data_IF_314459664426
#
_entry.id   IF_314459664426
#
_cell.length_a   1.000
_cell.length_b   1.000
_cell.length_c   1.000
_cell.angle_alpha   90.00
_cell.angle_beta   90.00
_cell.angle_gamma   90.00
#
_symmetry.space_group_name_H-M   'P 1'
#
loop_
_entity.id
_entity.type
_entity.pdbx_description
1 polymer ?
#
# COMPACT_ATOMS: atom_id res chain seq x y z
N UNK A 1 -25.12 -7.52 3.19
CA UNK A 1 -23.26 -7.43 2.94
C UNK A 1 -23.16 -5.89 2.95
N UNK A 2 -22.86 -5.57 3.68
CA UNK A 2 -22.05 -4.18 3.12
C UNK A 2 -20.59 -4.24 2.91
N UNK A 3 -20.51 -3.86 1.29
CA UNK A 3 -19.46 -3.97 0.47
C UNK A 3 -18.52 -2.74 1.12
N UNK A 4 -18.01 -3.12 1.96
CA UNK A 4 -16.46 -1.95 2.72
C UNK A 4 -15.68 -2.07 1.59
N UNK A 5 -15.18 -2.93 0.99
CA UNK A 5 -13.90 -2.70 0.02
C UNK A 5 -14.18 -1.62 -1.24
N UNK A 6 -15.33 -2.19 -2.24
CA UNK A 6 -16.21 -1.42 -2.87
C UNK A 6 -16.10 -0.23 -2.93
N UNK A 7 -16.88 0.60 -1.66
CA UNK A 7 -17.18 1.56 -1.26
C UNK A 7 -15.78 2.23 -0.97
N UNK A 8 -15.13 1.73 -0.46
CA UNK A 8 -13.66 2.78 0.32
C UNK A 8 -13.15 2.66 -1.00
N UNK A 9 -12.78 1.74 -2.39
CA UNK A 9 -12.10 2.01 -3.35
C UNK A 9 -12.66 3.01 -4.19
N UNK A 10 -14.24 3.18 -4.16
CA UNK A 10 -14.42 4.40 -4.76
C UNK A 10 -14.31 5.80 -4.47
N UNK A 11 -13.78 6.09 -2.89
CA UNK A 11 -13.69 7.19 -2.44
C UNK A 11 -11.79 7.35 -2.61
N UNK A 12 -11.29 6.11 -2.92
CA UNK A 12 -9.63 6.33 -3.02
C UNK A 12 -9.35 6.46 -4.65
N UNK A 13 -10.73 6.03 -5.46
CA UNK A 13 -10.40 6.45 -6.94
C UNK A 13 -10.88 8.24 -6.99
N UNK A 14 -11.50 8.20 -6.33
CA UNK A 14 -11.87 10.00 -6.26
C UNK A 14 -11.24 10.89 -5.50
N UNK A 15 -9.65 9.98 -4.79
CA UNK A 15 -8.92 10.40 -3.75
C UNK A 15 -8.84 11.35 -2.61
N UNK A 16 -10.68 11.20 -1.75
CA UNK A 16 -11.44 11.70 -0.71
C UNK A 16 -10.59 10.56 -0.11
N UNK A 17 -9.23 10.03 0.31
CA UNK A 17 -8.75 9.05 1.18
C UNK A 17 -9.07 9.18 2.44
N UNK A 18 -9.50 10.13 3.07
CA UNK A 18 -10.01 9.95 4.85
C UNK A 18 -11.60 9.74 4.89
N UNK A 19 -12.10 9.46 4.11
CA UNK A 19 -13.24 8.88 3.78
C UNK A 19 -12.89 7.68 3.44
N UNK A 20 -12.33 7.05 2.84
CA UNK A 20 -11.82 5.79 2.26
C UNK A 20 -11.25 5.22 3.52
N UNK A 21 -10.37 5.63 4.44
CA UNK A 21 -9.75 5.06 5.91
C UNK A 21 -10.92 5.06 6.43
N UNK A 22 -12.08 6.03 6.60
CA UNK A 22 -12.43 5.61 7.94
C UNK A 22 -13.68 4.32 7.10
N UNK A 23 -13.85 4.03 6.27
CA UNK A 23 -14.82 3.19 5.94
C UNK A 23 -13.88 1.77 6.68
N UNK A 24 -12.79 1.59 6.32
CA UNK A 24 -11.70 0.33 6.92
C UNK A 24 -11.87 0.27 8.02
N UNK A 25 -11.62 1.74 8.83
CA UNK A 25 -11.97 1.46 9.94
C UNK A 25 -13.15 1.00 10.62
N UNK A 26 -14.52 1.14 10.02
CA UNK A 26 -15.44 0.83 10.46
C UNK A 26 -15.53 -0.56 9.79
N UNK A 27 -15.01 -1.34 9.04
CA UNK A 27 -14.80 -2.49 8.66
C UNK A 27 -14.05 -3.61 9.61
N UNK A 28 -12.92 -2.90 10.19
CA UNK A 28 -11.75 -3.68 10.67
C UNK A 28 -12.80 -4.04 12.49
N UNK A 29 -13.71 -2.50 12.41
CA UNK A 29 -14.51 -3.21 13.90
C UNK A 29 -15.22 -4.12 13.71
N UNK A 30 -15.86 -4.24 12.60
CA UNK A 30 -16.87 -5.22 12.34
C UNK A 30 -16.34 -6.56 12.41
N UNK A 31 -15.10 -6.67 11.71
CA UNK A 31 -14.68 -7.89 10.79
C UNK A 31 -13.36 -8.07 11.21
N UNK A 32 -12.64 -7.76 12.43
CA UNK A 32 -10.89 -7.65 12.92
C UNK A 32 -10.25 -9.06 12.30
N UNK A 33 -10.51 -9.41 11.71
CA UNK A 33 -10.17 -11.18 11.74
C UNK A 33 -9.70 -10.91 9.77
N UNK A 34 -9.96 -9.92 8.92
CA UNK A 34 -10.14 -9.83 7.64
C UNK A 34 -9.06 -8.86 7.57
N UNK A 35 -7.58 -9.27 6.88
CA UNK A 35 -6.27 -8.88 6.82
C UNK A 35 -6.61 -7.62 6.12
N UNK A 36 -6.49 -8.06 4.91
CA UNK A 36 -6.97 -7.43 3.49
C UNK A 36 -7.57 -5.35 3.92
N UNK A 37 -8.47 -5.45 4.72
CA UNK A 37 -8.84 -3.86 4.88
C UNK A 37 -7.49 -3.32 5.86
N UNK A 38 -6.56 -3.86 6.50
CA UNK A 38 -5.26 -3.49 6.87
C UNK A 38 -4.54 -2.70 6.30
N UNK A 39 -4.22 -3.94 5.33
CA UNK A 39 -3.81 -3.85 3.96
C UNK A 39 -3.74 -2.12 3.22
N UNK A 40 -5.20 -2.32 2.79
CA UNK A 40 -5.80 -1.33 2.61
C UNK A 40 -5.78 0.26 3.32
N UNK A 41 -6.22 0.26 4.38
CA UNK A 41 -6.42 1.10 5.58
C UNK A 41 -4.45 1.98 5.39
N UNK A 42 -3.73 0.75 5.85
CA UNK A 42 -2.24 1.45 5.30
C UNK A 42 -1.85 1.93 4.49
N UNK A 43 -2.35 1.32 3.05
CA UNK A 43 -1.71 2.06 1.95
C UNK A 43 -2.80 3.67 2.26
N UNK A 44 -3.97 3.62 2.47
CA UNK A 44 -4.55 5.11 2.58
C UNK A 44 -3.92 6.27 3.61
N UNK A 45 -3.11 5.64 4.49
CA UNK A 45 -2.51 6.55 5.65
C UNK A 45 -1.02 6.83 4.43
N UNK A 46 -0.69 6.24 3.83
CA UNK A 46 0.39 6.14 3.13
C UNK A 46 0.10 7.59 2.23
N UNK A 47 -0.82 7.32 1.49
CA UNK A 47 -1.28 8.35 0.31
C UNK A 47 -1.66 9.71 1.03
N UNK A 48 -2.11 9.47 2.41
CA UNK A 48 -1.96 10.91 3.23
C UNK A 48 -0.48 11.55 3.58
N UNK A 49 0.13 11.02 3.43
CA UNK A 49 1.70 10.92 3.96
C UNK A 49 1.87 10.90 5.25
N UNK A 50 0.93 10.04 5.48
CA UNK A 50 1.13 9.54 7.33
C UNK A 50 1.82 8.31 7.17
N UNK A 51 3.06 8.10 7.21
CA UNK A 51 3.75 6.76 6.51
C UNK A 51 4.02 6.09 7.38
N UNK A 52 4.04 6.82 8.33
CA UNK A 52 4.29 6.06 10.18
C UNK A 52 3.19 5.35 10.51
N UNK A 53 1.50 6.01 10.27
CA UNK A 53 0.80 4.74 10.23
C UNK A 53 0.43 3.92 9.69
N UNK A 54 1.30 4.09 8.44
CA UNK A 54 1.16 3.09 7.11
C UNK A 54 1.70 1.71 7.77
N UNK A 55 3.10 1.76 7.84
CA UNK A 55 4.41 1.29 8.46
C UNK A 55 3.92 0.42 10.06
N UNK A 56 2.67 1.08 10.81
CA UNK A 56 2.51 0.73 11.90
C UNK A 56 0.89 -0.65 11.56
N UNK A 57 0.02 0.43 11.22
CA UNK A 57 -0.57 -0.67 10.71
C UNK A 57 -0.50 -2.29 10.14
N UNK A 58 0.65 -2.07 9.01
CA UNK A 58 1.48 -3.34 8.56
C UNK A 58 1.88 -4.21 9.57
N UNK A 59 2.87 -3.49 9.96
CA UNK A 59 3.79 -4.45 10.85
C UNK A 59 3.14 -5.21 12.33
N UNK A 60 1.84 -4.47 12.47
CA UNK A 60 0.73 -4.87 13.72
C UNK A 60 0.33 -6.15 13.20
N UNK A 61 -0.24 -6.59 11.77
CA UNK A 61 -0.63 -7.31 11.70
C UNK A 61 -0.06 -8.19 11.10
N UNK A 62 1.84 -8.35 10.52
CA UNK A 62 2.60 -8.95 10.03
C UNK A 62 3.38 -9.73 11.75
N UNK A 63 3.01 -8.63 12.43
CA UNK A 63 3.97 -9.51 13.98
C UNK A 63 2.76 -10.76 14.80
N UNK A 64 1.92 -10.42 14.27
CA UNK A 64 0.62 -12.07 14.69
C UNK A 64 0.56 -13.43 13.80
N UNK A 65 1.06 -12.92 12.50
CA UNK A 65 1.27 -13.65 11.14
C UNK A 65 2.31 -15.05 12.24
N UNK A 66 1.30 -16.32 11.63
CA UNK A 66 2.39 -17.71 12.27
C UNK A 66 3.30 -17.70 10.79
N UNK A 67 4.03 -18.49 10.93
CA UNK A 67 5.23 -18.43 10.05
C UNK A 67 4.95 -19.37 8.30
N UNK A 68 3.27 -19.75 8.29
CA UNK A 68 2.70 -20.10 7.05
C UNK A 68 2.44 -19.04 6.77
N UNK A 69 1.37 -18.29 7.15
CA UNK A 69 1.14 -17.41 6.85
C UNK A 69 1.77 -15.74 6.54
N UNK A 70 2.66 -15.54 6.92
CA UNK A 70 3.57 -14.42 6.64
C UNK A 70 3.84 -14.41 5.25
N UNK A 71 4.44 -15.66 4.78
CA UNK A 71 4.43 -15.35 3.43
C UNK A 71 3.41 -14.60 2.43
N UNK A 72 2.24 -15.52 2.41
CA UNK A 72 0.60 -15.19 1.60
C UNK A 72 0.24 -13.55 2.34
N UNK A 73 0.93 -13.31 3.42
CA UNK A 73 0.33 -11.90 3.80
C UNK A 73 1.18 -10.76 3.32
N UNK A 74 2.70 -10.88 3.25
CA UNK A 74 3.55 -10.33 2.53
C UNK A 74 3.21 -9.91 1.32
N UNK A 75 3.01 -11.37 0.40
CA UNK A 75 2.10 -11.62 -1.29
C UNK A 75 1.18 -10.38 -1.24
N UNK A 76 0.22 -10.59 -0.37
CA UNK A 76 -1.09 -10.20 -0.67
C UNK A 76 -0.69 -8.13 -0.56
N UNK A 77 -0.25 -7.72 0.38
CA UNK A 77 0.20 -6.40 0.80
C UNK A 77 1.03 -5.98 -0.08
N UNK A 78 1.86 -6.63 -0.86
CA UNK A 78 3.15 -6.02 -1.43
C UNK A 78 1.72 -6.33 -3.47
N UNK A 79 1.34 -7.33 -3.84
CA UNK A 79 -0.01 -7.19 -4.58
C UNK A 79 -0.67 -5.84 -4.55
N UNK A 80 -1.64 -5.37 -3.30
CA UNK A 80 -2.01 -3.95 -3.07
C UNK A 80 -1.45 -2.81 -3.29
N UNK A 81 -0.34 -2.95 -3.29
CA UNK A 81 0.93 -1.55 -3.17
C UNK A 81 1.43 -1.64 -4.56
N UNK A 82 1.90 -2.65 -5.10
CA UNK A 82 1.90 -2.66 -6.99
C UNK A 82 0.85 -2.53 -7.64
N UNK A 83 -0.50 -3.12 -7.38
CA UNK A 83 -1.21 -2.46 -7.85
C UNK A 83 -1.52 -0.98 -7.80
N UNK A 84 -1.24 -0.17 -6.68
CA UNK A 84 -1.89 1.29 -6.31
C UNK A 84 -0.84 1.94 -7.20
N UNK A 85 0.64 1.58 -7.30
CA UNK A 85 1.91 2.01 -7.83
C UNK A 85 1.73 2.21 -9.13
N UNK A 86 1.17 0.97 -9.89
CA UNK A 86 1.12 1.01 -11.45
C UNK A 86 -0.15 2.13 -11.83
N UNK A 87 -1.16 2.31 -11.11
CA UNK A 87 -2.54 3.31 -11.14
C UNK A 87 -2.12 4.66 -10.68
N UNK A 88 -1.05 4.73 -10.04
CA UNK A 88 -0.37 6.19 -10.22
C UNK A 88 0.86 6.30 -11.12
N UNK A 89 1.19 5.64 -11.45
CA UNK A 89 2.34 5.91 -13.17
C UNK A 89 1.29 6.50 -13.98
N UNK A 90 -0.08 5.55 -14.04
CA UNK A 90 -0.55 5.69 -15.53
C UNK A 90 -1.56 7.19 -15.53
N UNK A 91 -1.81 7.62 -13.86
CA UNK A 91 -2.36 8.97 -13.56
C UNK A 91 -1.38 10.00 -13.85
N UNK A 92 0.04 9.16 -14.20
CA UNK A 92 1.35 10.17 -14.23
C UNK A 92 2.08 10.54 -12.80
N UNK A 93 1.14 10.67 -12.06
CA UNK A 93 1.77 10.93 -10.06
C UNK A 93 3.01 9.75 -9.68
N UNK A 94 4.05 10.12 -10.25
CA UNK A 94 5.31 9.04 -10.67
C UNK A 94 6.13 9.34 -9.28
N UNK A 95 5.75 10.32 -8.29
CA UNK A 95 6.14 10.68 -6.76
C UNK A 95 5.67 10.17 -5.88
N UNK A 96 4.03 9.78 -6.44
CA UNK A 96 3.45 8.68 -5.29
C UNK A 96 4.16 7.55 -5.70
N UNK A 97 3.95 6.93 -7.17
CA UNK A 97 4.37 5.82 -7.30
C UNK A 97 5.49 5.48 -6.81
N UNK A 98 6.77 6.34 -7.06
CA UNK A 98 7.81 6.15 -6.62
C UNK A 98 7.81 5.72 -5.05
N UNK A 99 7.30 6.46 -3.74
CA UNK A 99 6.85 6.07 -2.49
C UNK A 99 6.60 4.79 -2.02
N UNK A 100 5.13 4.77 -2.86
CA UNK A 100 4.67 3.34 -2.24
C UNK A 100 5.76 2.47 -2.93
N UNK A 101 6.35 2.61 -3.98
CA UNK A 101 7.25 1.45 -4.36
C UNK A 101 8.68 1.37 -3.55
N UNK A 102 9.00 2.57 -3.04
CA UNK A 102 10.33 2.43 -1.74
C UNK A 102 9.70 1.38 -0.60
N UNK A 103 8.54 1.50 -0.06
CA UNK A 103 7.95 0.75 1.13
C UNK A 103 7.75 -0.84 0.78
N UNK A 104 7.67 -0.68 -0.83
CA UNK A 104 7.58 -2.30 -1.49
C UNK A 104 9.03 -3.06 -0.97
N UNK A 105 10.25 -2.25 -1.24
CA UNK A 105 11.70 -2.61 -1.52
C UNK A 105 12.01 -2.48 0.45
N UNK A 106 11.40 -1.80 1.07
CA UNK A 106 11.23 -2.41 2.65
C UNK A 106 11.17 -3.44 2.85
N UNK A 107 10.13 -4.09 2.51
CA UNK A 107 8.76 -5.64 3.12
C UNK A 107 9.68 -6.23 1.99
N UNK A 108 10.40 -6.17 0.60
CA UNK A 108 10.98 -7.23 0.20
C UNK A 108 12.42 -6.68 -0.71
N UNK A 109 13.23 -6.83 -0.17
CA UNK A 109 13.62 -5.91 -0.74
C UNK A 109 15.16 -6.58 -2.11
N UNK A 110 14.38 -7.97 -2.39
CA UNK A 110 14.69 -8.56 -3.69
C UNK A 110 14.12 -8.79 -4.41
N UNK A 111 12.93 -8.09 -4.93
CA UNK A 111 12.32 -8.19 -5.55
C UNK A 111 12.95 -7.32 -6.49
N UNK A 112 13.51 -8.21 -7.88
CA UNK A 112 13.84 -7.27 -8.56
C UNK A 112 13.25 -6.03 -10.17
N UNK A 113 11.99 -6.60 -10.12
CA UNK A 113 10.89 -5.83 -10.87
C UNK A 113 11.20 -4.59 -10.31
N UNK A 114 10.39 -4.40 -8.99
CA UNK A 114 10.34 -3.57 -7.86
C UNK A 114 11.27 -2.75 -7.98
N UNK A 115 12.64 -2.94 -8.10
CA UNK A 115 14.03 -1.93 -8.16
C UNK A 115 13.92 -1.47 -9.41
N UNK A 116 13.97 -2.16 -10.71
CA UNK A 116 13.91 -1.82 -11.70
C UNK A 116 13.10 -0.24 -12.17
N UNK A 117 11.60 -0.77 -11.58
CA UNK A 117 10.86 0.70 -11.50
C UNK A 117 11.27 1.62 -10.53
N UNK A 118 11.73 1.48 -9.77
CA UNK A 118 11.97 2.49 -8.43
C UNK A 118 13.62 3.18 -9.37
N UNK A 119 14.38 2.44 -10.33
CA UNK A 119 15.44 2.92 -11.19
C UNK A 119 14.84 4.13 -12.30
N UNK A 120 13.76 3.16 -12.91
CA UNK A 120 12.84 4.12 -13.79
C UNK A 120 12.50 5.22 -13.28
N UNK A 121 11.22 5.67 -12.41
CA UNK A 121 10.97 6.25 -11.84
C UNK A 121 11.59 7.82 -11.14
N UNK A 122 13.34 6.97 -10.59
CA UNK A 122 13.78 7.80 -10.08
C UNK A 122 14.44 8.90 -11.35
N UNK A 123 14.35 7.97 -12.64
CA UNK A 123 15.32 8.87 -13.56
C UNK A 123 14.06 9.29 -14.32
N UNK A 124 12.40 9.70 -14.57
CA UNK A 124 11.94 9.93 -15.07
C UNK A 124 11.40 11.83 -14.05
N UNK A 125 11.90 11.22 -12.28
CA UNK A 125 11.53 12.13 -11.84
C UNK A 125 12.80 12.92 -11.94
N UNK A 126 13.90 13.34 -12.21
CA UNK A 126 15.40 13.64 -12.20
C UNK A 126 15.96 13.62 -10.74
N UNK A 127 15.65 12.65 -9.84
CA UNK A 127 15.95 12.29 -8.58
C UNK A 127 17.06 11.25 -8.87
N UNK A 128 17.28 10.23 -9.85
CA UNK A 128 18.39 8.99 -9.70
C UNK A 128 19.58 9.96 -9.15
N UNK A 129 20.61 9.00 -8.07
CA UNK A 129 21.68 9.00 -7.98
C UNK A 129 22.75 8.01 -8.24
N UNK A 130 23.45 7.97 -8.65
CA UNK A 130 24.41 6.97 -8.88
C UNK A 130 25.26 6.02 -8.03
N UNK A 131 24.97 6.79 -6.66
CA UNK A 131 25.86 6.49 -5.96
C UNK A 131 26.33 5.13 -5.11
#
# INVERSE_FOLDING_TARGET
>A
MTNWQEQAEQYLIQGDYSKAASLYEQAIDAEPDVIAYYWHLGLLFLLQGQETEAQTTWLLVMAEAESEQLETWTEELLQVLQTEAERRQELGDNAVAWAIRQHMREICPTDLTNLLEIIALSIKLETFRGD
#
